data_IF_730848824829
#
_entry.id   IF_730848824829
#
_cell.length_a   1.000
_cell.length_b   1.000
_cell.length_c   1.000
_cell.angle_alpha   90.00
_cell.angle_beta   90.00
_cell.angle_gamma   90.00
#
_symmetry.space_group_name_H-M   'P 1'
#
loop_
_entity.id
_entity.type
_entity.pdbx_description
1 polymer ?
#
# COMPACT_ATOMS: atom_id res chain seq x y z
N UNK A 1 20.54 -1.32 7.65
CA UNK A 1 19.07 -1.43 7.82
C UNK A 1 17.96 -2.19 6.89
N UNK A 2 18.13 -3.13 7.48
CA UNK A 2 17.45 -4.78 7.08
C UNK A 2 15.80 -4.38 7.70
N UNK A 3 15.21 -4.44 6.36
CA UNK A 3 13.96 -5.02 6.09
C UNK A 3 13.56 -5.87 7.13
N UNK A 4 12.36 -5.84 8.60
CA UNK A 4 11.78 -6.90 8.91
C UNK A 4 10.41 -7.29 8.77
N UNK A 5 9.73 -6.46 8.29
CA UNK A 5 8.67 -6.57 7.60
C UNK A 5 7.86 -6.13 6.56
N UNK A 6 6.95 -6.25 5.60
CA UNK A 6 6.04 -5.57 5.14
C UNK A 6 4.56 -5.44 5.59
N UNK A 7 4.01 -4.35 5.82
CA UNK A 7 2.15 -4.49 6.02
C UNK A 7 1.33 -3.86 5.23
N UNK A 8 0.17 -3.87 5.48
CA UNK A 8 -0.43 -3.15 4.73
C UNK A 8 -1.37 -3.12 5.35
N UNK A 9 -2.11 -1.63 5.91
CA UNK A 9 -3.72 -1.28 6.15
C UNK A 9 -4.76 -0.47 5.66
N UNK A 10 -5.71 -1.25 5.16
CA UNK A 10 -6.71 -1.09 4.20
C UNK A 10 -7.62 -0.27 5.25
N UNK A 11 -8.08 1.55 5.52
CA UNK A 11 -8.62 2.12 5.75
C UNK A 11 -9.36 2.88 4.54
N UNK A 12 -10.63 3.61 5.22
CA UNK A 12 -11.64 4.11 4.34
C UNK A 12 -11.57 5.75 4.94
N UNK A 13 -11.85 6.52 3.72
CA UNK A 13 -11.49 8.00 3.80
C UNK A 13 -12.43 8.65 3.02
N UNK A 14 -13.56 9.69 3.58
CA UNK A 14 -14.37 10.80 2.90
C UNK A 14 -13.87 11.17 1.61
N UNK A 15 -14.73 11.19 0.67
CA UNK A 15 -14.12 12.13 -1.13
C UNK A 15 -15.32 12.14 -1.95
N UNK A 16 -15.08 13.32 -2.51
CA UNK A 16 -16.30 13.69 -3.59
C UNK A 16 -15.57 13.08 -4.82
N UNK A 17 -14.49 12.04 -4.83
CA UNK A 17 -13.94 11.64 -6.18
C UNK A 17 -14.64 10.40 -6.32
N UNK A 18 -15.42 10.49 -7.50
CA UNK A 18 -16.07 9.03 -7.96
C UNK A 18 -15.34 8.68 -9.29
N UNK A 19 -15.39 7.07 -9.74
CA UNK A 19 -14.59 6.74 -11.07
C UNK A 19 -16.00 6.30 -11.63
N UNK A 20 -16.25 6.90 -13.03
CA UNK A 20 -16.79 6.03 -14.09
C UNK A 20 -17.05 4.11 -14.38
N UNK A 21 -17.51 3.70 -15.12
CA UNK A 21 -17.52 2.47 -15.40
C UNK A 21 -15.87 2.26 -16.30
N UNK A 22 -15.51 3.04 -17.24
CA UNK A 22 -14.27 3.57 -17.49
C UNK A 22 -12.75 3.91 -16.92
N UNK A 23 -13.06 3.81 -15.53
CA UNK A 23 -11.91 4.20 -14.66
C UNK A 23 -11.58 6.02 -14.60
N UNK A 24 -12.22 6.34 -15.15
CA UNK A 24 -12.48 8.38 -15.20
C UNK A 24 -12.71 8.81 -14.22
N UNK A 25 -12.09 9.89 -13.42
CA UNK A 25 -12.17 10.36 -12.54
C UNK A 25 -13.07 11.70 -12.79
N UNK A 26 -14.54 11.57 -11.57
CA UNK A 26 -15.52 12.96 -11.47
C UNK A 26 -15.35 13.23 -10.30
N UNK A 27 -15.87 14.72 -10.30
CA UNK A 27 -16.75 14.97 -8.84
C UNK A 27 -18.06 14.33 -8.76
N UNK A 28 -18.50 14.03 -7.65
CA UNK A 28 -19.73 13.52 -7.45
C UNK A 28 -20.09 14.20 -6.03
N UNK A 29 -21.58 13.10 -5.39
CA UNK A 29 -21.57 13.09 -3.72
C UNK A 29 -20.66 12.67 -3.19
N UNK A 30 -20.46 13.51 -1.74
CA UNK A 30 -19.67 12.23 -0.92
C UNK A 30 -19.74 11.05 -0.71
N UNK A 31 -18.58 10.23 -0.75
CA UNK A 31 -18.68 8.38 -0.38
C UNK A 31 -17.58 8.33 0.82
N UNK A 32 -17.47 7.18 1.23
CA UNK A 32 -16.50 6.48 1.64
C UNK A 32 -15.67 5.49 1.20
N UNK A 33 -14.26 6.22 0.60
CA UNK A 33 -13.78 5.33 -0.52
C UNK A 33 -12.60 4.93 0.61
N UNK A 34 -12.09 3.13 -0.02
CA UNK A 34 -11.44 2.72 0.51
C UNK A 34 -9.67 2.65 0.41
N UNK A 35 -8.86 2.98 0.86
CA UNK A 35 -7.77 3.42 0.11
C UNK A 35 -6.15 2.26 1.19
N UNK A 36 -5.10 1.62 0.88
CA UNK A 36 -4.09 1.07 1.53
C UNK A 36 -3.34 1.69 1.41
N UNK A 37 -2.12 1.65 3.01
CA UNK A 37 -1.27 2.44 3.29
C UNK A 37 -0.22 0.74 3.50
N UNK A 38 0.68 0.60 2.38
CA UNK A 38 1.59 -0.32 2.61
C UNK A 38 3.06 0.27 3.27
N UNK A 39 3.47 -0.12 4.37
CA UNK A 39 4.56 -0.10 5.28
C UNK A 39 5.10 -0.80 5.38
N UNK A 40 6.90 -0.59 4.78
CA UNK A 40 8.11 -1.53 5.65
C UNK A 40 8.82 -0.66 7.02
N UNK A 41 8.90 -1.95 7.28
CA UNK A 41 9.63 -1.44 8.99
C UNK A 41 11.05 -2.35 9.01
N UNK A 42 11.88 -1.44 9.08
CA UNK A 42 13.53 -1.79 9.47
C UNK A 42 13.36 -2.54 10.59
N UNK A 43 14.77 -3.54 11.16
CA UNK A 43 14.79 -4.02 12.28
C UNK A 43 15.28 -3.02 13.51
N UNK A 44 15.86 -1.85 12.94
CA UNK A 44 15.79 -0.09 14.09
C UNK A 44 14.63 0.35 14.24
N UNK A 45 13.58 0.01 13.71
CA UNK A 45 12.75 0.39 14.12
C UNK A 45 12.03 1.37 13.00
N UNK A 46 12.97 2.22 12.09
CA UNK A 46 12.40 3.00 10.80
C UNK A 46 11.43 2.01 10.09
N UNK A 47 10.58 3.25 9.44
CA UNK A 47 9.95 2.85 8.39
C UNK A 47 9.35 3.98 7.43
N UNK A 48 8.87 3.25 6.51
CA UNK A 48 8.65 3.71 5.01
C UNK A 48 7.13 3.64 4.70
N UNK A 49 6.39 4.63 3.91
CA UNK A 49 5.35 4.54 3.74
C UNK A 49 5.17 5.06 2.16
N UNK A 50 3.74 3.89 1.44
CA UNK A 50 3.36 4.64 0.34
C UNK A 50 1.82 4.19 0.45
N UNK A 51 0.88 4.72 0.05
CA UNK A 51 -0.14 4.40 -0.61
C UNK A 51 -1.03 4.10 -1.93
N UNK A 52 -1.61 3.02 -2.07
CA UNK A 52 -2.13 2.34 -3.03
C UNK A 52 -3.61 2.23 -2.75
N UNK A 53 -4.28 1.66 -4.19
CA UNK A 53 -5.64 0.72 -4.13
C UNK A 53 -5.37 -0.28 -3.43
N UNK A 54 -6.66 -0.43 -2.65
CA UNK A 54 -5.93 -2.27 -1.81
C UNK A 54 -5.76 -3.15 -2.64
N UNK A 55 -6.09 -3.12 -4.05
CA UNK A 55 -6.00 -4.53 -5.06
C UNK A 55 -4.45 -4.51 -5.59
N UNK A 56 -3.58 -3.17 -5.77
CA UNK A 56 -2.49 -3.57 -5.86
C UNK A 56 -1.72 -4.45 -4.84
N UNK A 57 -1.90 -4.16 -3.75
CA UNK A 57 -1.23 -4.53 -2.25
C UNK A 57 -2.05 -5.64 -1.58
N UNK A 58 -2.82 -6.49 -2.01
CA UNK A 58 -3.77 -7.34 -1.35
C UNK A 58 -3.14 -8.83 -0.94
N UNK A 59 -3.04 -9.28 -0.08
CA UNK A 59 -2.77 -10.30 0.55
C UNK A 59 -1.95 -11.56 -0.70
N UNK A 60 -2.34 -11.87 -1.50
CA UNK A 60 -1.85 -12.67 -2.59
C UNK A 60 -0.79 -12.12 -2.60
N UNK A 61 -0.54 -10.69 -3.52
CA UNK A 61 0.28 -10.33 -4.15
C UNK A 61 1.61 -9.82 -3.26
N UNK A 62 1.32 -9.29 -1.89
CA UNK A 62 2.12 -9.33 -0.96
C UNK A 62 3.11 -10.15 -0.63
N UNK A 63 2.15 -11.72 -0.11
CA UNK A 63 2.91 -12.16 0.39
C UNK A 63 3.55 -13.60 -0.52
N UNK A 64 3.10 -13.59 -1.85
CA UNK A 64 3.90 -14.32 -2.84
C UNK A 64 5.07 -13.72 -3.62
N UNK A 65 4.82 -12.11 -3.34
CA UNK A 65 5.87 -11.56 -4.34
C UNK A 65 7.12 -10.66 -2.97
N UNK A 66 6.22 -9.28 -2.63
CA UNK A 66 6.62 -8.42 -1.97
C UNK A 66 7.98 -8.80 -0.68
N UNK A 67 6.95 -9.73 0.15
CA UNK A 67 7.83 -10.42 1.43
C UNK A 67 8.98 -11.23 1.06
N UNK A 68 8.89 -11.71 -0.29
CA UNK A 68 10.05 -12.70 -0.62
C UNK A 68 11.38 -11.85 -1.37
N UNK A 69 11.15 -10.94 -1.76
CA UNK A 69 11.82 -10.06 -2.45
C UNK A 69 12.38 -9.27 -1.10
N UNK A 70 11.81 -8.62 0.00
CA UNK A 70 11.99 -7.61 0.46
C UNK A 70 12.78 -7.90 1.90
N UNK A 71 12.01 -8.94 2.41
CA UNK A 71 12.28 -9.33 3.64
C UNK A 71 14.02 -10.02 4.05
N UNK A 72 14.34 -9.37 4.87
CA UNK A 72 16.18 -9.59 5.34
C UNK A 72 16.88 -8.94 4.13
N UNK A 73 16.24 -8.13 3.27
CA UNK A 73 16.93 -7.16 2.25
C UNK A 73 17.33 -5.74 3.51
N UNK A 74 18.95 -5.48 2.75
CA UNK A 74 18.89 -3.90 3.00
C UNK A 74 17.73 -2.75 2.47
N UNK A 75 17.58 -1.86 3.15
CA UNK A 75 16.50 -1.22 2.22
C UNK A 75 16.91 0.08 1.39
N UNK A 76 18.49 0.20 1.36
CA UNK A 76 19.06 0.94 0.36
C UNK A 76 19.36 0.30 -1.43
N UNK A 77 19.45 -0.99 -0.87
CA UNK A 77 19.33 -1.67 -2.01
C UNK A 77 17.91 -1.73 -2.91
N UNK A 78 18.02 -0.35 -3.45
CA UNK A 78 16.89 -0.25 -4.50
C UNK A 78 16.75 -0.98 -6.08
N UNK A 79 17.73 -0.89 -6.43
CA UNK A 79 18.14 -1.35 -7.92
C UNK A 79 18.43 -2.94 -7.46
#
# INVERSE_FOLDING_TARGET
MKIESVNVTVFQYPTRRVSDAAGHSHPGPESMAKMAMLTLTAEEGSRGYSFAPPEVVRPSVVNTFFRKVLVGQDAFNRE
#
